data_IF_311860574611
#
_entry.id   IF_311860574611
#
_cell.length_a   1.000
_cell.length_b   1.000
_cell.length_c   1.000
_cell.angle_alpha   90.00
_cell.angle_beta   90.00
_cell.angle_gamma   90.00
#
_symmetry.space_group_name_H-M   'P 1'
#
loop_
_entity.id
_entity.type
_entity.pdbx_description
1 polymer ?
#
# COMPACT_ATOMS: atom_id res chain seq x y z
N UNK A 1 -4.36 98.47 93.15
CA UNK A 1 -2.77 98.10 93.65
C UNK A 1 -2.73 97.36 94.73
N UNK A 2 -2.12 95.56 94.42
CA UNK A 2 -1.28 94.89 95.90
C UNK A 2 -1.29 95.75 97.00
N UNK A 3 -0.87 94.86 98.25
CA UNK A 3 -1.29 93.80 98.68
C UNK A 3 -1.56 93.20 100.33
N UNK A 4 -1.57 91.90 100.68
CA UNK A 4 -1.37 91.32 101.88
C UNK A 4 -1.17 92.13 103.23
N UNK A 5 -1.07 91.34 103.93
CA UNK A 5 -1.58 89.51 105.10
C UNK A 5 -1.61 90.12 106.49
N UNK A 6 -2.71 89.67 106.73
CA UNK A 6 -2.99 89.36 108.54
C UNK A 6 -4.13 88.44 108.24
N UNK A 7 -3.99 87.46 109.25
CA UNK A 7 -3.49 87.34 110.79
C UNK A 7 -4.63 86.22 111.79
N UNK A 8 -4.18 85.57 112.80
CA UNK A 8 -4.49 84.94 114.08
C UNK A 8 -5.33 83.99 114.33
N UNK A 9 -5.27 83.00 114.73
CA UNK A 9 -5.51 82.85 116.31
C UNK A 9 -6.97 82.54 117.29
N UNK A 10 -7.11 81.58 117.56
CA UNK A 10 -7.85 81.91 119.37
C UNK A 10 -9.47 82.04 118.37
N UNK A 11 -10.68 81.50 119.91
CA UNK A 11 -11.04 80.84 120.51
C UNK A 11 -12.51 81.07 120.93
N UNK A 12 -12.76 79.81 121.58
CA UNK A 12 -13.81 79.96 122.66
C UNK A 12 -15.04 79.76 122.54
N UNK A 13 -16.09 79.20 123.33
CA UNK A 13 -18.00 78.94 123.76
C UNK A 13 -18.78 79.17 122.75
N UNK A 14 -19.95 79.01 122.79
CA UNK A 14 -20.79 78.31 123.90
C UNK A 14 -21.97 78.17 123.69
N UNK A 15 -22.83 77.01 123.95
CA UNK A 15 -24.11 76.98 124.39
C UNK A 15 -25.57 76.65 123.52
N UNK A 16 -26.58 76.28 124.06
CA UNK A 16 -28.01 76.07 123.52
C UNK A 16 -28.01 75.46 122.30
N UNK A 17 -29.16 74.58 122.27
CA UNK A 17 -30.48 73.83 122.58
C UNK A 17 -31.72 72.84 122.31
N UNK A 18 -31.83 71.97 122.38
CA UNK A 18 -33.19 71.57 122.36
C UNK A 18 -33.15 70.85 120.60
N UNK A 19 -34.04 70.09 120.57
CA UNK A 19 -35.47 68.71 121.03
C UNK A 19 -35.50 67.54 120.18
N UNK A 20 -36.08 66.57 121.02
CA UNK A 20 -37.34 65.41 120.21
C UNK A 20 -36.94 63.73 120.01
N UNK A 21 -37.17 62.66 120.63
CA UNK A 21 -37.96 61.56 120.55
C UNK A 21 -37.06 60.09 120.75
N UNK A 22 -37.70 59.41 121.47
CA UNK A 22 -38.14 58.07 121.79
C UNK A 22 -37.70 56.92 121.46
N UNK A 23 -37.36 56.25 122.33
CA UNK A 23 -38.49 54.60 122.59
C UNK A 23 -37.34 53.18 121.68
N UNK A 24 -36.66 52.36 122.74
CA UNK A 24 -36.98 50.39 122.53
C UNK A 24 -36.29 49.74 124.07
N UNK A 25 -36.70 48.54 123.91
CA UNK A 25 -36.43 47.14 124.06
C UNK A 25 -36.76 46.46 125.17
N UNK A 26 -37.27 44.82 124.40
CA UNK A 26 -36.61 43.87 124.43
C UNK A 26 -37.26 42.18 123.21
N UNK A 27 -37.00 41.61 122.67
CA UNK A 27 -36.72 40.23 122.25
C UNK A 27 -36.09 39.86 121.17
N UNK A 28 -35.05 39.14 121.13
CA UNK A 28 -33.69 39.33 120.86
C UNK A 28 -33.00 37.44 120.64
N UNK A 29 -33.52 36.91 121.14
CA UNK A 29 -32.25 35.60 121.42
C UNK A 29 -32.95 34.03 121.37
N UNK A 30 -34.17 34.19 120.80
CA UNK A 30 -34.50 33.07 120.05
C UNK A 30 -34.66 33.00 118.89
N UNK A 31 -34.52 33.86 117.90
CA UNK A 31 -34.91 33.56 116.67
C UNK A 31 -33.27 33.45 116.06
N UNK A 32 -32.22 33.64 116.71
CA UNK A 32 -31.05 33.52 116.24
C UNK A 32 -30.49 31.74 116.68
N UNK A 33 -31.57 30.93 117.49
CA UNK A 33 -31.03 29.48 118.01
C UNK A 33 -31.74 28.81 116.50
N UNK A 34 -32.90 28.74 116.16
CA UNK A 34 -33.24 28.30 115.18
C UNK A 34 -32.79 28.51 113.72
N UNK A 35 -32.31 30.14 113.25
CA UNK A 35 -32.13 29.74 112.27
C UNK A 35 -30.38 28.81 111.57
N UNK A 36 -29.58 28.49 113.21
CA UNK A 36 -28.35 28.06 113.28
C UNK A 36 -28.51 26.48 112.71
N UNK A 37 -30.03 26.00 113.64
CA UNK A 37 -30.41 24.40 113.20
C UNK A 37 -30.60 24.28 111.11
N UNK A 38 -31.14 25.28 110.90
CA UNK A 38 -31.88 25.44 109.41
C UNK A 38 -30.81 25.13 108.42
N UNK A 39 -29.64 26.26 108.71
CA UNK A 39 -28.42 26.07 107.99
C UNK A 39 -27.51 25.34 108.56
N UNK A 40 -27.32 24.63 109.20
CA UNK A 40 -26.44 23.02 109.43
C UNK A 40 -26.99 22.17 108.60
N UNK A 41 -28.23 21.79 108.42
CA UNK A 41 -29.43 21.26 107.64
C UNK A 41 -28.68 21.36 106.54
N UNK A 42 -29.03 22.58 105.92
CA UNK A 42 -29.07 22.51 104.26
C UNK A 42 -27.32 22.79 104.09
N UNK A 43 -26.23 22.65 104.37
CA UNK A 43 -24.99 22.17 104.74
C UNK A 43 -24.69 20.97 104.03
N UNK A 44 -25.64 19.91 104.93
CA UNK A 44 -25.24 18.33 104.64
C UNK A 44 -26.13 18.19 103.57
N UNK A 45 -27.02 18.24 103.31
CA UNK A 45 -27.72 18.41 102.15
C UNK A 45 -27.37 18.76 100.78
N UNK A 46 -26.51 19.94 100.42
CA UNK A 46 -25.36 20.35 99.94
C UNK A 46 -24.38 19.32 99.08
N UNK A 47 -23.67 18.47 100.47
CA UNK A 47 -22.72 17.40 100.70
C UNK A 47 -23.02 15.88 100.02
N UNK A 48 -24.23 15.85 100.22
CA UNK A 48 -24.97 14.80 99.32
C UNK A 48 -24.92 15.03 98.01
N UNK A 49 -25.53 15.85 97.51
CA UNK A 49 -25.92 16.14 96.24
C UNK A 49 -24.67 16.05 95.52
N UNK A 50 -23.64 16.97 96.29
CA UNK A 50 -22.00 16.73 95.29
C UNK A 50 -22.15 15.11 95.60
N UNK A 51 -21.68 14.40 96.30
CA UNK A 51 -21.16 12.92 96.28
C UNK A 51 -21.90 12.26 95.29
N UNK A 52 -23.52 12.72 95.28
CA UNK A 52 -24.33 11.68 93.52
C UNK A 52 -23.70 12.36 92.53
N UNK A 53 -23.64 13.90 92.29
CA UNK A 53 -23.26 14.48 91.09
C UNK A 53 -21.49 13.65 90.56
N UNK A 54 -20.93 13.64 91.33
CA UNK A 54 -19.75 13.05 91.49
C UNK A 54 -19.42 11.48 91.07
N UNK A 55 -20.56 10.47 91.62
CA UNK A 55 -20.86 9.29 91.53
C UNK A 55 -21.13 9.11 90.06
N UNK A 56 -22.38 10.27 89.09
CA UNK A 56 -22.92 9.90 87.79
C UNK A 56 -22.25 10.43 87.13
N UNK A 57 -21.23 11.40 86.90
CA UNK A 57 -20.38 12.20 85.88
C UNK A 57 -19.54 11.46 85.79
N UNK A 58 -19.00 10.39 87.00
CA UNK A 58 -17.87 9.40 86.75
C UNK A 58 -18.09 8.41 85.90
N UNK A 59 -19.06 7.78 85.73
CA UNK A 59 -19.89 6.56 85.28
C UNK A 59 -20.11 7.26 83.86
N UNK A 60 -20.42 8.57 83.24
CA UNK A 60 -21.05 8.72 82.28
C UNK A 60 -19.85 8.47 81.26
N UNK A 61 -18.93 9.24 81.62
CA UNK A 61 -17.54 9.70 80.89
C UNK A 61 -16.79 8.37 80.40
N UNK A 62 -16.71 7.57 81.22
CA UNK A 62 -16.39 6.09 81.11
C UNK A 62 -16.79 5.65 79.71
N UNK A 63 -17.95 5.57 79.54
CA UNK A 63 -18.39 5.19 78.61
C UNK A 63 -18.70 5.88 77.25
N UNK A 64 -18.53 6.73 77.04
CA UNK A 64 -18.37 8.24 76.14
C UNK A 64 -17.16 7.89 75.59
N UNK A 65 -16.04 7.94 76.09
CA UNK A 65 -14.30 7.93 75.85
C UNK A 65 -14.17 6.62 75.43
N UNK A 66 -14.87 5.57 75.49
CA UNK A 66 -14.34 4.20 74.81
C UNK A 66 -15.17 3.71 73.55
N UNK A 67 -15.98 4.48 73.46
CA UNK A 67 -17.04 4.73 71.70
C UNK A 67 -16.39 5.55 70.59
N UNK A 68 -15.65 6.89 71.42
CA UNK A 68 -14.81 7.58 70.23
C UNK A 68 -13.90 7.35 69.89
N UNK A 69 -12.93 6.27 70.78
CA UNK A 69 -12.27 5.84 70.71
C UNK A 69 -11.86 4.85 69.46
N UNK A 70 -12.86 3.91 69.49
CA UNK A 70 -13.35 2.56 68.55
C UNK A 70 -13.33 4.04 66.84
N UNK A 71 -14.40 4.35 67.31
CA UNK A 71 -14.95 5.48 66.06
C UNK A 71 -13.53 5.79 65.47
N UNK A 72 -12.34 6.63 65.87
CA UNK A 72 -11.29 7.24 65.65
C UNK A 72 -10.25 5.96 65.18
N UNK A 73 -10.57 4.99 65.51
CA UNK A 73 -9.56 3.55 65.22
C UNK A 73 -10.31 3.45 63.42
N UNK A 74 -11.49 2.86 63.15
CA UNK A 74 -12.28 2.94 62.41
C UNK A 74 -11.55 4.01 61.23
N UNK A 75 -12.22 5.34 61.82
CA UNK A 75 -11.91 5.99 60.85
C UNK A 75 -10.49 6.43 60.07
N UNK A 76 -9.30 6.08 60.98
CA UNK A 76 -7.97 5.66 60.41
C UNK A 76 -7.88 4.90 59.57
N UNK A 77 -8.50 3.57 59.64
CA UNK A 77 -8.49 1.96 59.05
C UNK A 77 -8.71 2.25 57.39
N UNK A 78 -10.19 3.44 57.78
CA UNK A 78 -10.78 3.46 56.70
C UNK A 78 -10.04 4.70 55.55
N UNK A 79 -9.53 5.80 56.25
CA UNK A 79 -8.84 6.73 55.42
C UNK A 79 -7.22 5.84 54.70
N UNK A 80 -6.88 4.89 55.71
CA UNK A 80 -5.62 4.72 55.35
C UNK A 80 -6.07 3.05 53.67
N UNK A 81 -7.22 2.31 54.07
CA UNK A 81 -7.32 1.56 53.35
C UNK A 81 -8.49 2.57 51.54
N UNK A 82 -8.62 3.52 51.89
CA UNK A 82 -9.39 4.64 50.88
C UNK A 82 -7.82 5.38 50.37
N UNK A 83 -6.61 5.59 50.26
CA UNK A 83 -5.42 6.24 49.86
C UNK A 83 -4.93 4.91 49.03
N UNK A 84 -4.66 3.67 49.62
CA UNK A 84 -4.04 2.55 48.94
C UNK A 84 -5.43 2.13 48.12
N UNK A 85 -6.61 2.30 48.00
CA UNK A 85 -7.37 1.94 46.60
C UNK A 85 -6.95 3.52 45.84
N UNK A 86 -7.24 4.44 46.28
CA UNK A 86 -6.97 5.56 45.37
C UNK A 86 -5.72 5.35 44.84
N UNK A 87 -4.41 5.16 45.07
CA UNK A 87 -2.77 4.73 44.78
C UNK A 87 -3.13 3.09 43.42
N UNK A 88 -3.93 2.63 43.90
CA UNK A 88 -4.67 1.11 42.79
C UNK A 88 -5.01 1.52 41.77
N UNK A 89 -6.46 2.65 41.62
CA UNK A 89 -6.93 3.52 40.69
C UNK A 89 -6.04 4.72 39.59
N UNK A 90 -5.09 5.31 40.64
CA UNK A 90 -4.33 5.95 39.50
C UNK A 90 -3.31 5.14 38.75
N UNK A 91 -2.80 4.14 39.65
CA UNK A 91 -2.08 3.06 38.72
C UNK A 91 -2.85 2.72 37.54
N UNK A 92 -4.00 2.20 37.47
CA UNK A 92 -4.51 1.61 36.37
C UNK A 92 -4.87 2.60 35.66
N UNK A 93 -5.54 3.99 35.77
CA UNK A 93 -5.66 4.89 35.36
C UNK A 93 -4.05 5.25 34.20
N UNK A 94 -3.24 5.09 34.42
CA UNK A 94 -1.73 5.27 34.38
C UNK A 94 -1.70 4.29 33.07
N UNK A 95 -1.87 3.17 33.59
CA UNK A 95 -1.75 1.93 32.74
C UNK A 95 -2.78 1.91 31.29
N UNK A 96 -4.04 2.21 31.91
CA UNK A 96 -5.26 2.54 30.51
C UNK A 96 -4.73 3.99 29.42
N UNK A 97 -4.07 5.02 29.78
CA UNK A 97 -3.65 6.05 29.16
C UNK A 97 -2.36 5.60 28.28
N UNK A 98 -1.43 4.95 28.42
CA UNK A 98 -0.16 4.24 28.39
C UNK A 98 -0.90 2.98 27.08
N UNK A 99 -2.53 2.05 27.27
CA UNK A 99 -2.84 1.48 26.14
C UNK A 99 -3.35 2.63 25.40
N UNK A 100 -4.16 3.40 25.82
CA UNK A 100 -4.67 4.30 24.79
C UNK A 100 -3.42 5.13 23.74
N UNK A 101 -2.11 5.13 24.02
CA UNK A 101 -1.27 5.72 23.63
C UNK A 101 -1.01 4.77 22.53
N UNK A 102 -0.45 3.56 23.15
CA UNK A 102 -0.25 2.48 22.15
C UNK A 102 -1.60 2.22 21.14
N UNK A 103 -2.64 1.93 21.05
CA UNK A 103 -3.65 1.86 20.52
C UNK A 103 -3.82 3.18 19.40
N UNK A 104 -3.36 4.42 19.71
CA UNK A 104 -3.60 5.52 19.19
C UNK A 104 -2.25 5.67 17.80
N UNK A 105 -1.21 5.19 18.80
CA UNK A 105 0.31 4.83 17.74
C UNK A 105 -0.50 3.60 16.42
N UNK A 106 -0.75 2.81 17.10
CA UNK A 106 -1.13 1.38 16.01
C UNK A 106 -2.15 2.07 14.59
N UNK A 107 -2.73 3.16 15.52
CA UNK A 107 -4.28 3.54 14.48
C UNK A 107 -3.60 4.17 13.42
N UNK A 108 -2.63 5.44 13.66
CA UNK A 108 -1.56 5.90 12.88
C UNK A 108 -0.86 4.77 11.86
N UNK A 109 -0.10 3.82 12.45
CA UNK A 109 0.16 3.17 11.15
C UNK A 109 -0.30 2.46 10.62
N UNK A 110 -1.70 1.73 10.98
CA UNK A 110 -2.39 1.42 10.22
C UNK A 110 -2.88 2.80 8.64
N UNK A 111 -2.90 3.73 9.42
CA UNK A 111 -3.39 4.93 8.32
C UNK A 111 -2.68 4.90 7.45
N UNK A 112 -1.24 5.16 7.88
CA UNK A 112 0.05 5.03 6.92
C UNK A 112 0.18 3.97 6.13
N UNK A 113 -0.36 2.62 6.54
CA UNK A 113 -0.31 1.38 5.90
C UNK A 113 -1.48 2.24 4.86
N UNK A 114 -2.91 2.31 5.22
CA UNK A 114 -4.00 2.73 4.01
C UNK A 114 -3.54 3.11 2.87
N UNK A 115 -3.08 4.73 3.47
CA UNK A 115 -2.77 5.26 2.25
C UNK A 115 -1.75 4.91 1.43
N UNK A 116 -0.40 4.05 1.86
CA UNK A 116 0.26 3.28 0.66
C UNK A 116 -0.41 2.39 -0.02
N UNK A 117 -1.36 1.44 0.46
CA UNK A 117 -2.37 0.93 -0.11
C UNK A 117 -3.39 1.76 -1.95
N UNK A 118 -3.83 2.65 -1.22
CA UNK A 118 -3.96 3.43 -2.12
C UNK A 118 -3.71 4.09 -3.06
N UNK A 119 -2.71 4.81 -2.53
CA UNK A 119 -1.26 4.93 -3.28
C UNK A 119 -0.23 3.65 -4.44
N UNK A 120 -0.42 2.41 -3.90
CA UNK A 120 -0.74 1.13 -4.87
C UNK A 120 -1.88 1.21 -5.69
N UNK A 121 -2.43 1.50 -5.17
CA UNK A 121 -3.85 0.93 -6.23
C UNK A 121 -3.99 2.06 -7.81
N UNK A 122 -3.53 3.24 -7.08
CA UNK A 122 -3.43 4.54 -8.37
C UNK A 122 -2.39 4.30 -9.29
N UNK A 123 -1.03 3.21 -8.49
CA UNK A 123 -0.28 2.76 -10.01
C UNK A 123 -0.35 1.45 -10.36
N UNK A 124 -0.90 0.90 -9.40
CA UNK A 124 -1.45 -0.17 -10.78
C UNK A 124 -2.74 -0.16 -11.71
N UNK A 125 -3.84 1.06 -11.41
CA UNK A 125 -4.56 1.46 -12.37
C UNK A 125 -3.92 2.54 -13.70
N UNK A 126 -2.92 2.85 -12.93
CA UNK A 126 -1.80 3.54 -14.12
C UNK A 126 -1.13 2.23 -15.26
N UNK A 127 -0.75 1.33 -14.38
CA UNK A 127 -0.06 0.43 -15.17
C UNK A 127 -1.13 -0.23 -15.87
N UNK A 128 -2.48 -0.80 -15.82
CA UNK A 128 -3.66 -0.70 -16.19
C UNK A 128 -3.91 -0.37 -17.18
N UNK A 129 -3.79 0.69 -17.37
CA UNK A 129 -3.31 1.42 -18.75
C UNK A 129 -2.42 1.50 -19.80
N UNK A 130 -1.11 1.24 -19.22
CA UNK A 130 0.00 1.24 -20.09
C UNK A 130 0.09 -0.30 -20.30
N UNK A 131 -0.75 -1.41 -19.84
CA UNK A 131 -0.47 -2.62 -20.17
C UNK A 131 -1.76 -3.08 -21.24
N UNK A 132 -2.88 -2.20 -20.92
CA UNK A 132 -4.09 -2.28 -21.50
C UNK A 132 -3.48 -1.45 -23.14
N UNK A 133 -2.52 -0.85 -23.18
CA UNK A 133 -2.05 -0.12 -24.34
C UNK A 133 -0.92 -1.43 -25.41
N UNK A 134 -0.64 -1.99 -24.31
CA UNK A 134 0.53 -3.12 -25.42
C UNK A 134 0.01 -4.45 -25.20
N UNK A 135 -0.01 -5.35 -26.31
CA UNK A 135 0.17 -6.94 -26.32
C UNK A 135 0.09 -7.56 -25.37
N UNK A 136 1.02 -7.14 -24.11
CA UNK A 136 1.39 -7.72 -22.75
C UNK A 136 0.43 -8.73 -22.33
N UNK A 137 -0.36 -8.64 -22.54
CA UNK A 137 -1.44 -9.87 -21.97
C UNK A 137 -2.93 -9.39 -22.51
N UNK A 138 -3.60 -10.57 -23.54
CA UNK A 138 -4.65 -10.62 -24.30
C UNK A 138 -6.02 -9.71 -22.45
N UNK A 139 -6.74 -9.24 -23.08
CA UNK A 139 -7.60 -9.10 -21.89
C UNK A 139 -8.27 -9.98 -21.38
N UNK A 140 -8.58 -10.96 -21.52
CA UNK A 140 -9.27 -12.16 -21.13
C UNK A 140 -8.09 -12.76 -20.03
N UNK A 141 -6.83 -13.14 -20.09
CA UNK A 141 -5.53 -13.32 -19.61
C UNK A 141 -5.42 -12.56 -18.28
N UNK A 142 -5.70 -11.12 -18.78
CA UNK A 142 -5.78 -10.47 -17.52
C UNK A 142 -6.76 -10.16 -16.45
N UNK A 143 -8.11 -10.68 -16.94
CA UNK A 143 -9.18 -10.35 -16.24
C UNK A 143 -9.33 -11.89 -15.59
N UNK A 144 -8.77 -12.81 -15.88
CA UNK A 144 -8.61 -14.15 -14.80
C UNK A 144 -7.76 -14.34 -14.37
N UNK A 145 -6.30 -13.47 -14.36
CA UNK A 145 -5.39 -12.88 -13.04
C UNK A 145 -6.25 -12.08 -11.92
N UNK A 146 -7.06 -11.13 -12.87
CA UNK A 146 -7.03 -10.04 -12.15
C UNK A 146 -8.72 -10.88 -10.98
N UNK A 147 -9.38 -11.51 -11.17
CA UNK A 147 -10.10 -12.62 -10.78
C UNK A 147 -9.90 -13.17 -9.78
N UNK A 148 -8.65 -14.12 -10.16
CA UNK A 148 -7.05 -14.73 -9.21
C UNK A 148 -7.03 -14.02 -7.99
N UNK A 149 -6.18 -12.72 -8.51
CA UNK A 149 -5.94 -12.14 -7.65
C UNK A 149 -7.03 -11.69 -6.43
N UNK A 150 -7.97 -11.48 -6.75
CA UNK A 150 -9.40 -10.92 -5.97
C UNK A 150 -9.90 -12.24 -5.02
N UNK A 151 -9.52 -13.55 -5.83
CA UNK A 151 -9.72 -14.57 -5.05
C UNK A 151 -8.33 -14.91 -3.65
N UNK A 152 -7.30 -14.17 -4.23
CA UNK A 152 -6.05 -15.09 -3.71
C UNK A 152 -5.81 -13.68 -2.12
N UNK A 153 -6.96 -12.29 -1.95
CA UNK A 153 -7.00 -11.51 -1.03
C UNK A 153 -6.27 -12.39 0.46
N UNK A 154 -5.61 -13.05 0.56
CA UNK A 154 -4.90 -13.47 1.98
C UNK A 154 -3.89 -13.69 2.06
N UNK A 155 -2.94 -14.47 0.69
CA UNK A 155 -1.27 -14.91 0.87
C UNK A 155 -0.94 -14.03 -0.20
N UNK A 156 -0.13 -12.84 0.56
CA UNK A 156 1.04 -11.78 -1.08
C UNK A 156 2.24 -13.10 -1.26
N UNK A 157 2.74 -14.19 -0.66
CA UNK A 157 3.73 -15.40 -1.06
C UNK A 157 3.14 -15.66 -2.38
N UNK A 158 1.92 -16.09 -2.74
CA UNK A 158 1.54 -16.64 -3.51
C UNK A 158 0.84 -16.31 -5.05
N UNK A 159 0.47 -15.02 -4.92
CA UNK A 159 0.49 -13.70 -5.81
C UNK A 159 1.99 -13.40 -6.31
N UNK A 160 2.75 -13.53 -5.17
CA UNK A 160 4.58 -13.07 -5.68
C UNK A 160 5.13 -14.40 -6.54
N UNK A 161 4.73 -15.90 -6.10
CA UNK A 161 4.90 -16.91 -7.22
C UNK A 161 4.44 -17.17 -8.25
N UNK A 162 3.26 -16.69 -8.37
CA UNK A 162 1.94 -16.65 -10.06
C UNK A 162 3.12 -15.50 -10.37
N UNK A 163 3.52 -13.98 -10.37
CA UNK A 163 4.00 -13.38 -10.72
C UNK A 163 5.43 -13.58 -11.38
N UNK A 164 5.89 -14.49 -10.28
CA UNK A 164 7.46 -14.74 -11.04
C UNK A 164 7.41 -15.55 -11.94
N UNK A 165 6.32 -16.68 -11.75
CA UNK A 165 6.12 -17.51 -12.79
C UNK A 165 5.95 -17.21 -14.05
N UNK A 166 4.89 -16.03 -14.60
CA UNK A 166 4.58 -15.11 -15.39
C UNK A 166 5.70 -14.74 -16.14
N UNK A 167 6.52 -13.80 -15.20
CA UNK A 167 7.78 -12.97 -15.23
C UNK A 167 8.52 -14.01 -15.90
N UNK A 168 9.19 -15.25 -15.46
CA UNK A 168 10.17 -16.09 -16.01
C UNK A 168 9.76 -16.71 -17.11
N UNK A 169 8.51 -16.72 -17.36
CA UNK A 169 8.13 -17.86 -18.48
C UNK A 169 8.32 -16.84 -19.57
N UNK A 170 7.99 -15.18 -19.27
CA UNK A 170 7.95 -14.90 -20.90
C UNK A 170 9.67 -14.07 -21.12
N UNK A 171 10.35 -14.22 -19.89
CA UNK A 171 11.86 -14.04 -20.28
C UNK A 171 11.98 -14.79 -20.76
N UNK A 172 11.75 -16.42 -20.53
CA UNK A 172 11.84 -17.78 -20.85
C UNK A 172 11.41 -17.66 -22.75
N UNK A 173 10.23 -17.17 -23.32
CA UNK A 173 9.95 -16.88 -24.19
C UNK A 173 10.78 -15.73 -24.85
N UNK A 174 11.38 -14.67 -24.29
CA UNK A 174 12.53 -13.52 -25.24
C UNK A 174 13.51 -14.46 -25.50
N UNK A 175 13.93 -14.85 -24.35
CA UNK A 175 15.47 -16.15 -24.28
C UNK A 175 15.26 -16.76 -25.73
N UNK A 176 14.16 -17.50 -25.97
CA UNK A 176 13.80 -18.00 -26.93
C UNK A 176 13.27 -17.73 -28.12
N UNK A 177 13.36 -16.65 -28.47
CA UNK A 177 13.44 -15.71 -29.82
C UNK A 177 12.17 -14.72 -29.94
N UNK A 178 11.55 -15.11 -28.49
CA UNK A 178 10.16 -14.21 -28.53
C UNK A 178 9.27 -14.98 -29.11
N UNK A 179 9.30 -16.26 -29.74
CA UNK A 179 7.98 -16.91 -30.08
C UNK A 179 7.62 -18.36 -29.76
N UNK A 180 9.15 -19.18 -28.93
CA UNK A 180 8.91 -20.33 -28.47
C UNK A 180 8.81 -21.25 -29.63
N UNK A 181 9.35 -21.18 -31.04
CA UNK A 181 8.57 -21.90 -32.13
C UNK A 181 10.45 -21.93 -32.87
N UNK A 182 10.87 -23.09 -33.53
CA UNK A 182 11.98 -23.55 -33.94
C UNK A 182 11.75 -22.41 -35.61
N UNK A 183 12.41 -21.59 -36.00
CA UNK A 183 12.76 -21.16 -37.66
C UNK A 183 13.67 -22.08 -38.15
N UNK A 184 12.99 -22.39 -39.58
CA UNK A 184 14.08 -23.39 -40.24
C UNK A 184 14.72 -22.20 -41.51
N UNK A 185 13.96 -21.16 -41.52
CA UNK A 185 14.43 -20.15 -42.20
C UNK A 185 15.89 -19.04 -41.60
N UNK A 186 15.69 -20.10 -40.49
CA UNK A 186 17.19 -19.02 -39.98
C UNK A 186 18.50 -18.81 -40.86
N UNK A 187 19.18 -17.50 -41.07
CA UNK A 187 20.42 -18.09 -41.65
C UNK A 187 21.79 -18.75 -40.73
N UNK A 188 21.36 -18.26 -39.40
CA UNK A 188 22.33 -19.04 -38.81
C UNK A 188 22.30 -20.73 -38.68
N UNK A 189 21.45 -21.15 -38.98
CA UNK A 189 20.74 -22.67 -39.30
C UNK A 189 20.78 -23.00 -40.35
N UNK A 190 21.19 -21.93 -41.65
CA UNK A 190 21.61 -22.81 -42.73
C UNK A 190 20.44 -22.70 -44.04
N UNK A 191 19.62 -21.86 -43.35
CA UNK A 191 18.45 -21.28 -44.29
C UNK A 191 19.52 -19.94 -44.96
N UNK A 192 18.76 -19.89 -46.53
CA UNK A 192 19.22 -18.48 -46.81
C UNK A 192 18.52 -18.12 -48.29
N UNK A 193 18.51 -16.98 -48.70
CA UNK A 193 17.94 -16.25 -49.55
C UNK A 193 18.28 -16.98 -51.24
N UNK A 194 17.39 -17.64 -52.10
CA UNK A 194 18.14 -18.27 -53.21
C UNK A 194 17.70 -16.94 -54.34
N UNK A 195 16.30 -16.79 -54.69
CA UNK A 195 16.18 -15.40 -55.25
C UNK A 195 15.10 -14.35 -54.60
N UNK A 196 15.27 -13.42 -55.08
CA UNK A 196 14.63 -11.94 -54.70
C UNK A 196 14.03 -10.70 -55.48
N UNK A 197 12.75 -9.80 -56.07
CA UNK A 197 12.90 -8.82 -56.62
C UNK A 197 13.83 -7.90 -56.37
N UNK A 198 14.05 -6.91 -57.59
CA UNK A 198 14.80 -5.83 -57.81
C UNK A 198 15.26 -5.11 -56.06
N UNK A 199 16.68 -5.06 -55.24
CA UNK A 199 17.07 -4.53 -54.26
C UNK A 199 16.81 -3.33 -54.50
N UNK A 200 16.60 -2.80 -53.31
CA UNK A 200 16.99 -1.50 -53.28
C UNK A 200 18.10 -1.01 -52.45
N UNK A 201 18.82 -0.10 -53.37
CA UNK A 201 20.43 0.76 -53.00
C UNK A 201 21.16 -0.33 -53.57
N UNK A 202 21.39 -1.14 -54.63
CA UNK A 202 21.79 -1.33 -55.83
C UNK A 202 22.88 -0.26 -56.66
N UNK A 203 24.16 -0.74 -56.03
CA UNK A 203 25.29 0.49 -56.46
C UNK A 203 26.12 -0.52 -57.21
N UNK A 204 25.96 -0.07 -58.50
CA UNK A 204 26.84 -1.06 -59.69
C UNK A 204 27.88 -1.59 -59.46
N UNK A 205 28.24 -1.27 -58.36
CA UNK A 205 30.47 -2.12 -57.65
C UNK A 205 29.67 -2.69 -56.56
N UNK A 206 28.30 -2.54 -56.03
CA UNK A 206 28.60 -3.38 -54.47
C UNK A 206 27.24 -3.88 -54.12
N UNK A 207 27.37 -5.42 -54.35
CA UNK A 207 26.07 -5.39 -53.15
C UNK A 207 25.34 -6.99 -53.89
N UNK A 208 25.71 -7.24 -55.39
CA UNK A 208 25.38 -8.57 -55.32
C UNK A 208 26.20 -9.81 -55.27
N UNK A 209 25.87 -10.73 -54.35
CA UNK A 209 26.69 -11.69 -54.21
C UNK A 209 26.99 -12.78 -55.22
N UNK A 210 27.66 -13.76 -54.90
CA UNK A 210 28.36 -14.38 -56.69
C UNK A 210 26.95 -14.71 -57.28
N UNK A 211 26.05 -15.44 -56.52
CA UNK A 211 24.95 -15.95 -56.58
C UNK A 211 23.49 -15.41 -57.69
N UNK A 212 24.12 -13.87 -57.62
CA UNK A 212 22.73 -13.08 -58.05
C UNK A 212 22.21 -12.38 -56.76
N UNK A 213 21.90 -13.16 -55.96
CA UNK A 213 21.46 -12.54 -54.49
C UNK A 213 22.16 -11.79 -53.66
N UNK A 214 21.61 -10.17 -53.55
CA UNK A 214 21.97 -9.32 -52.70
C UNK A 214 22.05 -9.47 -51.36
N UNK A 215 23.88 -8.76 -50.56
CA UNK A 215 24.22 -8.77 -49.69
C UNK A 215 23.22 -9.28 -48.46
N UNK A 216 22.59 -7.83 -48.25
CA UNK A 216 21.01 -7.54 -47.48
C UNK A 216 20.14 -8.84 -47.22
N UNK A 217 20.42 -9.44 -48.28
CA UNK A 217 19.41 -10.16 -48.05
C UNK A 217 19.12 -11.34 -47.06
N UNK A 218 20.25 -11.62 -46.57
CA UNK A 218 20.19 -12.40 -45.50
C UNK A 218 19.64 -11.85 -43.77
N UNK A 219 19.93 -10.30 -44.10
CA UNK A 219 19.24 -9.63 -43.01
C UNK A 219 18.02 -9.89 -42.32
N UNK A 220 16.86 -10.41 -43.40
CA UNK A 220 15.57 -10.24 -43.37
C UNK A 220 15.63 -12.10 -42.57
N UNK A 221 16.80 -12.81 -42.29
CA UNK A 221 17.03 -14.27 -42.21
C UNK A 221 17.50 -13.94 -40.51
N UNK A 222 18.17 -12.97 -39.99
CA UNK A 222 18.37 -12.83 -39.08
C UNK A 222 17.62 -12.04 -38.09
N UNK A 223 17.85 -12.23 -36.63
CA UNK A 223 17.40 -11.40 -35.56
C UNK A 223 17.99 -10.21 -35.49
N UNK A 224 16.86 -8.88 -35.74
CA UNK A 224 17.45 -7.28 -35.30
C UNK A 224 17.72 -6.84 -34.22
N UNK A 225 16.56 -7.75 -33.69
CA UNK A 225 16.35 -7.43 -32.03
C UNK A 225 15.97 -5.72 -32.07
N UNK A 226 15.10 -5.60 -32.83
CA UNK A 226 14.34 -4.16 -33.24
C UNK A 226 15.20 -3.34 -33.84
N UNK A 227 16.40 -2.77 -34.33
CA UNK A 227 17.33 -2.39 -34.54
C UNK A 227 16.86 -1.64 -36.00
N UNK A 228 16.70 -0.17 -35.94
CA UNK A 228 15.43 0.15 -37.39
C UNK A 228 16.51 0.40 -38.69
N UNK A 229 16.18 -0.15 -39.57
CA UNK A 229 17.39 -0.27 -40.77
C UNK A 229 17.77 -1.36 -40.85
N UNK A 230 18.07 -2.33 -39.72
CA UNK A 230 18.53 -3.85 -40.23
C UNK A 230 17.02 -4.60 -40.89
N UNK A 231 17.23 -4.84 -41.93
CA UNK A 231 15.83 -5.39 -43.23
C UNK A 231 16.38 -5.20 -43.96
N UNK A 232 15.46 -6.37 -45.02
CA UNK A 232 15.82 -6.51 -46.30
C UNK A 232 14.87 -5.83 -47.49
N UNK A 233 15.25 -4.54 -48.30
CA UNK A 233 14.65 -3.44 -48.81
C UNK A 233 14.73 -3.97 -50.38
N UNK A 234 13.32 -4.07 -50.77
CA UNK A 234 13.21 -4.02 -52.00
C UNK A 234 12.80 -2.92 -52.94
N UNK A 235 12.70 -2.53 -54.10
CA UNK A 235 12.44 -1.72 -55.22
C UNK A 235 10.88 -2.07 -54.95
N UNK A 236 10.10 -0.27 -55.12
CA UNK A 236 8.67 -0.84 -55.40
C UNK A 236 7.94 -0.98 -53.98
N UNK A 237 6.53 -1.14 -54.62
CA UNK A 237 5.90 -1.94 -53.14
C UNK A 237 5.11 -3.31 -53.36
N UNK A 238 5.80 -4.07 -54.63
CA UNK A 238 5.23 -5.23 -54.41
C UNK A 238 6.90 -5.72 -55.05
N UNK A 239 6.79 -7.34 -54.60
CA UNK A 239 8.05 -8.18 -55.11
C UNK A 239 8.23 -9.38 -54.39
N UNK A 240 9.23 -10.07 -54.14
CA UNK A 240 9.11 -11.28 -53.39
C UNK A 240 10.26 -11.89 -52.96
N UNK A 241 10.47 -12.89 -52.78
CA UNK A 241 11.83 -13.19 -51.92
C UNK A 241 11.97 -15.05 -52.16
N UNK A 242 12.68 -15.64 -52.44
CA UNK A 242 12.92 -17.26 -52.45
C UNK A 242 13.99 -17.74 -51.62
N UNK A 243 13.32 -18.29 -50.79
CA UNK A 243 14.19 -18.79 -49.49
C UNK A 243 14.32 -20.11 -49.65
N UNK A 244 15.31 -20.78 -49.48
CA UNK A 244 15.90 -22.47 -48.86
C UNK A 244 16.01 -22.72 -47.61
N UNK A 245 14.87 -23.15 -47.09
CA UNK A 245 15.05 -23.88 -45.10
C UNK A 245 16.24 -24.28 -45.29
N UNK A 246 16.32 -24.84 -44.28
CA UNK A 246 17.86 -25.30 -43.54
C UNK A 246 17.58 -26.79 -43.79
N UNK A 247 16.39 -27.39 -44.13
CA UNK A 247 15.78 -28.73 -44.14
C UNK A 247 14.52 -28.59 -44.44
N UNK A 248 14.16 -29.80 -45.33
CA UNK A 248 12.77 -30.12 -45.81
C UNK A 248 11.70 -30.12 -44.21
N UNK A 249 10.65 -29.96 -44.69
CA UNK A 249 9.75 -29.73 -43.46
C UNK A 249 8.24 -29.79 -43.57
N UNK A 250 7.19 -29.77 -42.92
CA UNK A 250 5.58 -29.64 -43.23
C UNK A 250 5.78 -28.47 -42.50
N UNK A 251 5.11 -27.35 -43.09
CA UNK A 251 5.21 -25.89 -42.81
C UNK A 251 3.91 -26.00 -41.78
N UNK A 252 3.54 -25.24 -40.63
CA UNK A 252 2.51 -24.97 -40.14
C UNK A 252 2.32 -23.91 -39.93
N UNK A 253 3.51 -22.47 -39.69
CA UNK A 253 3.19 -21.58 -39.33
C UNK A 253 4.41 -20.17 -39.93
N UNK A 254 3.84 -19.34 -40.42
CA UNK A 254 5.20 -18.61 -40.71
C UNK A 254 4.93 -17.08 -39.85
N UNK A 255 6.19 -16.47 -39.90
CA UNK A 255 5.78 -15.33 -38.91
C UNK A 255 6.51 -14.31 -39.45
N UNK A 256 5.73 -12.77 -39.80
CA UNK A 256 6.62 -11.89 -40.45
C UNK A 256 7.07 -10.46 -39.74
N UNK A 257 7.66 -9.98 -39.62
CA UNK A 257 8.15 -9.18 -38.53
C UNK A 257 8.84 -7.61 -39.21
N UNK A 258 8.36 -6.39 -38.63
CA UNK A 258 9.00 -5.23 -39.05
C UNK A 258 9.26 -4.05 -37.76
N UNK A 259 10.12 -3.55 -38.00
CA UNK A 259 10.40 -2.56 -36.88
C UNK A 259 9.43 -2.18 -36.01
N UNK A 260 9.30 -2.08 -34.11
CA UNK A 260 8.04 -2.11 -33.60
C UNK A 260 7.93 -0.37 -33.97
N UNK A 261 6.63 -0.04 -33.55
CA UNK A 261 5.82 1.49 -33.41
C UNK A 261 6.84 2.56 -32.35
N UNK A 262 7.61 2.10 -31.10
CA UNK A 262 7.88 2.65 -30.67
C UNK A 262 9.52 3.72 -30.82
N UNK A 263 9.94 2.69 -31.61
CA UNK A 263 10.89 3.03 -32.23
C UNK A 263 11.28 3.47 -33.39
N UNK A 264 10.30 3.70 -34.57
CA UNK A 264 10.31 3.97 -35.86
C UNK A 264 9.65 5.35 -36.26
N UNK A 265 10.10 5.70 -36.84
CA UNK A 265 8.78 7.41 -37.32
C UNK A 265 8.15 7.17 -38.77
N UNK A 266 8.21 5.66 -39.35
CA UNK A 266 7.66 5.57 -40.56
C UNK A 266 7.87 3.97 -40.69
N UNK A 267 6.61 3.64 -40.92
CA UNK A 267 6.33 2.09 -40.69
C UNK A 267 5.36 1.66 -42.51
N UNK A 268 5.68 3.04 -43.13
CA UNK A 268 4.67 2.50 -44.35
C UNK A 268 4.92 1.51 -45.43
N UNK A 269 6.45 1.38 -45.26
CA UNK A 269 7.51 0.15 -46.02
C UNK A 269 7.01 -1.12 -45.53
N UNK A 270 6.14 -1.52 -44.46
CA UNK A 270 6.34 -3.18 -44.42
C UNK A 270 5.47 -3.46 -45.25
N UNK A 271 5.10 -4.47 -45.81
CA UNK A 271 4.63 -5.18 -46.35
C UNK A 271 3.55 -5.47 -46.08
N UNK A 272 2.31 -5.49 -46.68
CA UNK A 272 0.92 -5.12 -46.80
C UNK A 272 0.26 -6.95 -46.93
N UNK A 273 -0.10 -6.75 -48.47
CA UNK A 273 -1.19 -8.37 -48.46
C UNK A 273 -0.10 -9.43 -49.39
N UNK A 274 -0.02 -10.62 -48.87
CA UNK A 274 1.41 -11.25 -48.67
C UNK A 274 0.65 -12.64 -49.00
N UNK A 275 1.28 -13.40 -49.62
CA UNK A 275 1.03 -14.63 -50.27
C UNK A 275 2.43 -15.25 -49.85
N UNK A 276 2.08 -16.55 -48.97
CA UNK A 276 3.23 -17.70 -48.77
C UNK A 276 2.91 -18.49 -49.96
N UNK A 277 3.94 -19.14 -50.56
CA UNK A 277 4.04 -20.64 -51.66
C UNK A 277 5.13 -21.37 -51.14
N UNK A 278 5.19 -22.37 -50.91
CA UNK A 278 5.81 -23.55 -50.90
C UNK A 278 6.38 -24.78 -52.04
N UNK A 279 7.37 -25.05 -52.07
CA UNK A 279 7.18 -26.54 -53.01
C UNK A 279 8.74 -27.52 -52.37
N UNK A 280 8.55 -28.37 -52.94
CA UNK A 280 9.54 -29.45 -52.41
C UNK A 280 11.06 -29.33 -53.90
N UNK A 281 11.91 -28.83 -54.19
CA UNK A 281 13.55 -28.84 -54.68
C UNK A 281 13.79 -29.88 -54.93
N UNK A 282 14.04 -31.38 -53.78
CA UNK A 282 14.50 -31.87 -53.61
C UNK A 282 16.25 -32.10 -54.24
N UNK A 283 16.78 -33.34 -54.67
CA UNK A 283 18.08 -33.22 -55.04
C UNK A 283 18.22 -32.76 -56.56
N UNK A 284 17.05 -32.47 -57.38
CA UNK A 284 17.06 -31.88 -58.52
C UNK A 284 17.51 -30.71 -59.09
N UNK A 285 18.32 -30.54 -60.06
CA UNK A 285 19.24 -29.34 -60.49
C UNK A 285 18.12 -28.14 -61.73
N UNK A 286 17.15 -28.66 -61.99
CA UNK A 286 16.19 -28.22 -62.97
C UNK A 286 15.48 -27.18 -63.00
N UNK A 287 16.02 -25.83 -63.00
CA UNK A 287 15.41 -24.51 -63.00
C UNK A 287 14.28 -24.42 -63.65
N UNK A 288 14.00 -24.86 -64.61
CA UNK A 288 12.80 -24.54 -65.72
C UNK A 288 11.11 -24.48 -65.39
N UNK A 289 10.88 -25.33 -64.48
CA UNK A 289 9.32 -25.96 -64.33
C UNK A 289 9.35 -25.54 -62.83
N UNK A 290 9.22 -25.07 -61.94
CA UNK A 290 8.97 -25.18 -60.90
C UNK A 290 7.36 -24.34 -60.24
N UNK A 291 6.88 -23.46 -61.01
CA UNK A 291 5.46 -22.92 -60.90
C UNK A 291 4.40 -23.73 -61.13
N UNK A 292 4.34 -24.76 -61.92
CA UNK A 292 3.23 -25.91 -61.50
C UNK A 292 3.73 -27.08 -60.23
N UNK A 293 4.57 -26.74 -59.50
CA UNK A 293 4.97 -27.39 -58.41
C UNK A 293 3.96 -26.79 -57.15
N UNK A 294 4.42 -25.45 -57.16
CA UNK A 294 4.39 -24.60 -55.47
C UNK A 294 2.75 -24.76 -55.37
N UNK A 295 2.16 -25.22 -54.12
CA UNK A 295 1.43 -24.72 -53.09
C UNK A 295 1.57 -23.87 -52.39
N UNK A 296 0.25 -22.99 -52.55
CA UNK A 296 0.14 -21.98 -51.81
C UNK A 296 -0.54 -22.52 -50.07
N UNK A 297 0.96 -21.78 -49.44
CA UNK A 297 0.84 -21.90 -48.05
C UNK A 297 -0.41 -21.36 -47.43
N UNK A 298 0.12 -20.03 -47.24
CA UNK A 298 -0.87 -18.94 -46.56
C UNK A 298 -1.34 -17.55 -47.71
N UNK A 299 -1.93 -17.08 -47.07
CA UNK A 299 -2.60 -15.51 -47.72
C UNK A 299 -2.92 -14.76 -46.24
N UNK A 300 -2.22 -13.78 -46.13
CA UNK A 300 -2.30 -12.39 -45.25
C UNK A 300 -2.20 -11.26 -45.05
N UNK A 301 -2.59 -10.51 -44.49
CA UNK A 301 -2.60 -8.77 -44.72
C UNK A 301 -1.65 -8.55 -43.26
N UNK A 302 -0.41 -8.03 -43.34
CA UNK A 302 0.33 -7.63 -42.34
C UNK A 302 -0.50 -6.40 -41.69
N UNK A 303 -0.39 -5.88 -39.96
CA UNK A 303 -1.27 -4.94 -39.44
C UNK A 303 -0.47 -4.24 -38.99
N UNK A 304 -0.21 -2.88 -39.25
CA UNK A 304 0.54 -1.73 -38.55
C UNK A 304 0.56 -1.72 -36.97
N UNK A 305 -1.16 -1.88 -37.07
CA UNK A 305 -1.79 -1.57 -34.89
C UNK A 305 -1.71 -2.76 -34.40
N UNK A 306 -1.29 -3.77 -35.03
CA UNK A 306 -1.15 -5.47 -33.99
C UNK A 306 0.46 -5.36 -33.89
N UNK A 307 1.24 -6.15 -33.01
CA UNK A 307 2.35 -6.96 -33.05
C UNK A 307 3.26 -6.31 -33.85
N UNK A 308 4.84 -5.96 -33.58
CA UNK A 308 5.60 -5.90 -34.64
C UNK A 308 5.86 -7.49 -35.45
N UNK A 309 5.69 -8.38 -34.48
CA UNK A 309 5.91 -9.59 -35.18
C UNK A 309 4.60 -10.93 -35.51
N UNK A 310 4.39 -11.35 -36.61
CA UNK A 310 2.44 -11.52 -36.60
C UNK A 310 2.63 -12.72 -37.05
N UNK A 311 2.45 -14.07 -36.55
CA UNK A 311 2.53 -14.99 -36.83
C UNK A 311 0.89 -15.75 -37.46
N UNK A 312 1.07 -16.60 -39.00
CA UNK A 312 -0.30 -16.94 -39.75
C UNK A 312 -0.04 -18.42 -39.70
N UNK A 313 -0.74 -18.95 -39.18
CA UNK A 313 -1.26 -20.13 -39.67
C UNK A 313 -0.85 -20.91 -41.63
N UNK A 314 -0.61 -22.08 -41.04
CA UNK A 314 -0.83 -22.64 -42.72
C UNK A 314 -1.44 -23.42 -42.91
N UNK A 315 -2.43 -22.84 -44.47
CA UNK A 315 -3.46 -23.91 -44.43
C UNK A 315 -3.22 -24.96 -45.70
N UNK A 316 -2.49 -26.12 -45.62
CA UNK A 316 -2.34 -27.29 -46.27
C UNK A 316 -3.51 -27.65 -47.26
N UNK A 317 -3.52 -28.21 -48.46
CA UNK A 317 -4.46 -28.46 -49.13
C UNK A 317 -4.26 -30.14 -49.19
N UNK A 318 -5.45 -31.12 -49.16
CA UNK A 318 -5.63 -32.49 -48.54
C UNK A 318 -4.16 -33.22 -48.60
N UNK A 319 -3.06 -33.58 -47.98
CA UNK A 319 -2.12 -34.08 -48.06
C UNK A 319 -1.27 -33.24 -47.11
N UNK A 320 -0.25 -34.29 -46.85
CA UNK A 320 0.85 -33.89 -46.41
C UNK A 320 2.10 -33.80 -47.73
N UNK A 321 2.06 -32.01 -47.36
CA UNK A 321 2.78 -31.27 -48.52
C UNK A 321 4.16 -31.13 -47.58
N UNK A 322 5.95 -31.75 -47.92
CA UNK A 322 6.48 -31.39 -47.30
C UNK A 322 7.25 -30.39 -48.16
N UNK A 323 8.01 -29.33 -47.57
CA UNK A 323 8.66 -28.31 -48.31
C UNK A 323 10.24 -28.05 -47.87
N UNK A 324 10.58 -27.48 -48.78
CA UNK A 324 12.39 -27.41 -48.53
C UNK A 324 12.59 -25.62 -49.38
N UNK A 325 11.53 -25.18 -49.72
CA UNK A 325 12.01 -24.29 -50.45
C UNK A 325 10.63 -23.37 -50.10
N UNK A 326 10.62 -22.50 -49.83
CA UNK A 326 9.48 -20.69 -49.84
C UNK A 326 9.62 -19.57 -50.21
N UNK A 327 8.00 -19.48 -50.66
CA UNK A 327 8.88 -17.78 -51.72
C UNK A 327 7.35 -17.43 -50.54
N UNK A 328 7.72 -16.06 -50.49
CA UNK A 328 7.06 -14.84 -49.60
C UNK A 328 6.61 -13.63 -50.79
N UNK A 329 5.49 -13.93 -51.45
CA UNK A 329 5.46 -12.42 -52.35
C UNK A 329 3.99 -11.89 -51.56
N UNK A 330 4.55 -10.35 -52.25
CA UNK A 330 4.13 -8.98 -51.32
C UNK A 330 3.17 -8.16 -52.53
N UNK A 331 2.25 -8.49 -52.90
CA UNK A 331 1.43 -7.43 -54.06
C UNK A 331 1.36 -5.48 -53.34
N UNK A 332 1.46 -5.53 -52.23
CA UNK A 332 1.30 -4.14 -51.51
C UNK A 332 2.49 -3.54 -50.20
N UNK A 333 2.62 -2.49 -50.15
CA UNK A 333 2.85 -2.08 -48.84
C UNK A 333 1.71 -1.07 -48.19
N UNK A 334 2.67 -0.45 -46.95
CA UNK A 334 1.96 0.78 -45.80
C UNK A 334 1.67 1.81 -47.03
N UNK A 335 1.91 2.52 -48.41
CA UNK A 335 2.05 3.06 -48.91
C UNK A 335 3.25 3.84 -48.99
N UNK A 336 4.39 3.11 -49.16
CA UNK A 336 6.12 3.90 -49.39
C UNK A 336 5.91 3.36 -50.93
N UNK A 337 5.80 3.92 -52.22
CA UNK A 337 5.78 3.72 -53.26
C UNK A 337 7.61 3.64 -53.53
N UNK A 338 8.43 4.13 -53.07
CA UNK A 338 9.96 3.92 -52.95
C UNK A 338 10.16 2.08 -52.84
N UNK A 339 9.62 2.19 -52.32
CA UNK A 339 10.39 0.30 -51.27
C UNK A 339 9.55 -0.43 -50.60
N UNK A 340 9.53 -1.65 -50.04
CA UNK A 340 9.32 -2.62 -49.16
C UNK A 340 10.56 -3.18 -48.27
N UNK A 341 10.10 -2.94 -46.98
CA UNK A 341 10.93 -3.61 -45.98
C UNK A 341 10.79 -4.86 -45.24
N UNK A 342 11.57 -5.99 -45.37
CA UNK A 342 11.41 -6.36 -44.37
C UNK A 342 12.50 -6.72 -43.49
N UNK A 343 12.33 -7.09 -42.10
CA UNK A 343 12.60 -6.99 -41.01
C UNK A 343 13.40 -8.24 -40.54
N UNK A 344 11.96 -9.15 -40.86
CA UNK A 344 12.40 -10.66 -40.55
C UNK A 344 11.09 -11.44 -41.23
N UNK A 345 11.63 -12.66 -41.66
CA UNK A 345 10.95 -13.83 -41.40
C UNK A 345 10.93 -15.56 -41.45
N UNK A 346 10.09 -15.85 -40.43
CA UNK A 346 10.55 -17.13 -40.17
C UNK A 346 9.57 -18.25 -40.44
N UNK A 347 9.96 -18.96 -40.47
CA UNK A 347 9.04 -20.51 -41.08
C UNK A 347 8.91 -21.60 -39.74
N UNK A 348 8.00 -22.02 -39.79
CA UNK A 348 7.80 -23.18 -38.34
C UNK A 348 7.18 -24.50 -38.85
N UNK A 349 7.86 -25.69 -38.27
CA UNK A 349 7.08 -26.64 -38.66
C UNK A 349 8.00 -27.87 -38.25
N UNK A 350 7.49 -29.18 -38.88
CA UNK A 350 8.36 -30.36 -38.20
C UNK A 350 9.22 -31.08 -38.90
#
# INVERSE_FOLDING_TARGET
>A
MAEEVQVTRGSNHSAGATTKSYRIRRKGNAVKLVLKKYMFSLVLLAGLLQIVWTFYSSNVNIKYDNFNSRIAEVAVFVSKNMNMMQVQVDVADQNVMELEGKVFGMGSELEKLGRGVEGLGGRIESLEKYLSGNELLSKAEFDEFFDEYKKAKGNLDEVRVVAREIVMGEIEKHVADGLGRVDYALASGGGHVTRHSKARGSVWFSGIGWNGVHVDAVKMLRPSFGEPGECFALNGSSGFVEIKLRKAIVPEAVTLEHVAKSVAYDRSSAPKDCKVSGWFRGQETDLAHNTEKMCTLAKFTYDLKKSNAQTFDVSLPSGLVVVDMIRLDFASNHGKASHTSIYRFRVHGH
#
